data_IF_529511813451
#
_entry.id   IF_529511813451
#
_cell.length_a   1.000
_cell.length_b   1.000
_cell.length_c   1.000
_cell.angle_alpha   90.00
_cell.angle_beta   90.00
_cell.angle_gamma   90.00
#
_symmetry.space_group_name_H-M   'P 1'
#
loop_
_entity.id
_entity.type
_entity.pdbx_description
1 polymer ?
#
# COMPACT_ATOMS: atom_id res chain seq x y z
N UNK A 1 17.43 -9.32 16.33
CA UNK A 1 16.47 -8.51 14.89
C UNK A 1 17.68 -8.12 14.46
N UNK A 2 17.58 -8.98 13.41
CA UNK A 2 18.63 -9.04 12.13
C UNK A 2 17.77 -7.95 11.19
N UNK A 3 18.11 -6.55 11.06
CA UNK A 3 17.42 -5.55 10.08
C UNK A 3 17.58 -6.04 8.42
N UNK A 4 16.21 -6.68 8.55
CA UNK A 4 16.12 -7.12 6.65
C UNK A 4 16.76 -6.15 5.80
N UNK A 5 16.76 -4.77 5.85
CA UNK A 5 17.05 -4.17 4.66
C UNK A 5 18.39 -3.96 4.70
N UNK A 6 19.08 -4.58 5.79
CA UNK A 6 20.77 -4.86 5.62
C UNK A 6 21.39 -6.21 5.17
N UNK A 7 20.30 -7.06 4.76
CA UNK A 7 20.65 -8.57 4.08
C UNK A 7 20.32 -8.14 2.44
N UNK A 8 21.86 -8.99 1.90
CA UNK A 8 21.87 -8.98 1.06
C UNK A 8 21.28 -10.71 0.70
N UNK A 9 21.13 -11.30 1.15
CA UNK A 9 20.52 -12.85 1.16
C UNK A 9 18.85 -12.76 0.93
N UNK A 10 18.74 -13.36 -0.49
CA UNK A 10 17.42 -13.16 -1.09
C UNK A 10 16.78 -14.03 -0.47
N UNK A 11 17.15 -15.19 0.33
CA UNK A 11 16.55 -16.20 1.30
C UNK A 11 15.70 -15.28 2.17
N UNK A 12 16.75 -14.52 2.93
CA UNK A 12 16.11 -13.98 4.21
C UNK A 12 14.39 -12.92 3.90
N UNK A 13 14.91 -11.94 2.50
CA UNK A 13 13.78 -11.80 2.41
C UNK A 13 12.75 -12.38 1.65
N UNK A 14 12.67 -14.16 1.16
CA UNK A 14 12.04 -14.85 1.00
C UNK A 14 10.93 -15.33 2.12
N UNK A 15 11.64 -15.58 3.30
CA UNK A 15 10.96 -15.71 4.48
C UNK A 15 10.14 -14.87 4.93
N UNK A 16 10.71 -13.82 4.96
CA UNK A 16 9.79 -12.49 5.79
C UNK A 16 8.82 -12.36 5.39
N UNK A 17 9.04 -12.60 3.48
CA UNK A 17 7.67 -12.91 2.98
C UNK A 17 6.47 -13.57 2.94
N UNK A 18 7.05 -15.06 3.09
CA UNK A 18 6.37 -15.88 3.15
C UNK A 18 5.69 -16.43 4.32
N UNK A 19 6.26 -15.14 5.61
CA UNK A 19 5.56 -15.68 7.08
C UNK A 19 4.52 -14.19 7.11
N UNK A 20 4.09 -12.89 5.58
CA UNK A 20 3.14 -12.01 5.92
C UNK A 20 1.89 -12.94 6.33
N UNK A 21 1.08 -13.70 5.68
CA UNK A 21 0.08 -14.40 5.52
C UNK A 21 -0.40 -14.76 7.53
N UNK A 22 1.09 -15.15 8.10
CA UNK A 22 0.33 -15.42 9.38
C UNK A 22 0.74 -14.17 10.40
N UNK A 23 1.11 -13.16 10.16
CA UNK A 23 1.70 -12.26 10.72
C UNK A 23 0.06 -11.21 10.73
N UNK A 24 -0.56 -11.31 9.36
CA UNK A 24 -2.00 -10.53 9.25
C UNK A 24 -2.57 -10.84 9.96
N UNK A 25 -2.83 -12.16 10.79
CA UNK A 25 -3.61 -13.43 10.96
C UNK A 25 -3.42 -12.91 12.49
N UNK A 26 -2.17 -12.72 12.96
CA UNK A 26 -1.92 -12.45 14.36
C UNK A 26 -2.03 -11.01 14.54
N UNK A 27 -2.37 -9.63 14.16
CA UNK A 27 -2.91 -8.50 14.50
C UNK A 27 -3.64 -8.30 15.53
N UNK A 28 -4.53 -9.75 15.60
CA UNK A 28 -5.98 -9.20 16.17
C UNK A 28 -6.91 -8.44 16.30
N UNK A 29 -7.01 -8.18 15.14
CA UNK A 29 -8.19 -7.40 13.72
C UNK A 29 -8.88 -8.55 13.00
N UNK A 30 -10.05 -8.56 13.57
CA UNK A 30 -11.42 -9.41 13.10
C UNK A 30 -11.53 -9.29 11.76
N UNK A 31 -11.72 -7.86 11.31
CA UNK A 31 -11.94 -8.20 9.43
C UNK A 31 -10.58 -8.16 8.56
N UNK A 32 -9.23 -8.04 9.21
CA UNK A 32 -8.19 -7.45 8.34
C UNK A 32 -7.98 -9.04 7.83
N UNK A 33 -7.89 -10.10 7.61
CA UNK A 33 -7.64 -11.02 7.11
C UNK A 33 -8.50 -10.77 5.89
N UNK A 34 -9.78 -10.91 6.07
CA UNK A 34 -10.69 -10.65 4.74
C UNK A 34 -10.51 -9.47 3.79
N UNK A 35 -10.27 -8.75 4.35
CA UNK A 35 -9.55 -7.23 3.79
C UNK A 35 -8.30 -7.43 3.26
N UNK A 36 -7.55 -8.14 3.63
CA UNK A 36 -6.36 -8.59 3.20
C UNK A 36 -6.52 -9.47 1.39
N UNK A 37 -7.01 -10.15 1.74
CA UNK A 37 -7.46 -11.41 0.54
C UNK A 37 -7.92 -10.46 -0.08
N UNK A 38 -9.04 -9.87 -0.09
CA UNK A 38 -9.85 -8.97 -0.70
C UNK A 38 -8.53 -8.11 -1.45
N UNK A 39 -7.96 -7.25 -0.59
CA UNK A 39 -7.29 -6.08 -1.48
C UNK A 39 -6.07 -7.00 -2.37
N UNK A 40 -5.41 -8.15 -1.61
CA UNK A 40 -4.53 -8.46 -2.57
C UNK A 40 -4.87 -9.55 -4.15
N UNK A 41 -5.63 -9.90 -3.81
CA UNK A 41 -6.26 -11.15 -4.82
C UNK A 41 -7.76 -9.95 -5.62
N UNK A 42 -8.83 -9.95 -5.15
CA UNK A 42 -9.52 -9.55 -5.63
C UNK A 42 -9.75 -8.39 -6.80
N UNK A 43 -9.51 -7.16 -5.41
CA UNK A 43 -9.16 -5.81 -6.13
C UNK A 43 -8.44 -5.46 -7.34
N UNK A 44 -7.04 -6.11 -7.61
CA UNK A 44 -6.13 -5.55 -9.10
C UNK A 44 -6.93 -6.70 -10.02
N UNK A 45 -7.29 -7.85 -9.56
CA UNK A 45 -8.41 -8.35 -10.72
C UNK A 45 -9.47 -8.02 -11.52
N UNK A 46 -10.20 -6.96 -10.43
CA UNK A 46 -11.53 -6.16 -10.62
C UNK A 46 -10.70 -4.85 -11.63
N UNK A 47 -10.10 -4.14 -11.16
CA UNK A 47 -8.99 -3.08 -11.54
C UNK A 47 -8.75 -3.12 -12.86
N UNK A 48 -8.51 -4.66 -13.15
CA UNK A 48 -7.65 -5.21 -14.38
C UNK A 48 -8.79 -5.72 -15.98
N UNK A 49 -9.48 -5.90 -14.86
CA UNK A 49 -11.05 -6.45 -16.30
C UNK A 49 -11.80 -5.25 -16.59
N UNK A 50 -11.63 -3.83 -15.97
CA UNK A 50 -12.03 -2.83 -16.17
C UNK A 50 -11.49 -2.54 -17.43
N UNK A 51 -12.04 -1.97 -18.45
CA UNK A 51 -11.61 -1.60 -19.96
C UNK A 51 -10.93 -0.10 -19.85
N UNK A 52 -11.36 1.09 -18.96
CA UNK A 52 -10.17 1.75 -18.31
C UNK A 52 -10.25 1.51 -16.86
N UNK A 53 -8.79 1.33 -16.69
CA UNK A 53 -8.59 0.85 -15.00
C UNK A 53 -9.24 1.90 -14.04
N UNK A 54 -10.15 1.41 -12.67
CA UNK A 54 -10.22 2.56 -12.15
C UNK A 54 -10.72 1.81 -11.15
N UNK A 55 -11.25 2.74 -9.84
CA UNK A 55 -11.80 1.98 -8.61
C UNK A 55 -13.46 2.77 -8.41
N UNK A 56 -14.42 1.85 -7.90
CA UNK A 56 -15.57 2.50 -7.39
C UNK A 56 -15.39 2.85 -6.12
N UNK A 57 -16.11 4.05 -5.96
CA UNK A 57 -16.42 4.44 -4.28
C UNK A 57 -16.66 3.07 -3.32
N UNK A 58 -17.15 2.27 -3.73
CA UNK A 58 -17.11 1.23 -2.81
C UNK A 58 -15.71 0.51 -2.33
N UNK A 59 -15.29 0.23 -3.21
CA UNK A 59 -13.47 -0.23 -3.05
C UNK A 59 -12.99 0.69 -2.82
N UNK A 60 -12.45 2.41 -3.13
CA UNK A 60 -11.75 3.11 -2.24
C UNK A 60 -12.17 3.26 -1.04
N UNK A 61 -13.27 2.94 -0.47
CA UNK A 61 -13.95 2.67 1.19
C UNK A 61 -13.10 1.20 1.19
N UNK A 62 -13.57 0.47 0.91
CA UNK A 62 -13.02 -0.80 1.29
C UNK A 62 -11.35 -0.93 1.74
N UNK A 63 -10.74 -0.11 0.60
CA UNK A 63 -9.21 0.23 0.38
C UNK A 63 -8.80 1.08 1.84
N UNK A 64 -9.41 1.67 2.37
CA UNK A 64 -9.19 2.85 3.13
C UNK A 64 -9.25 1.70 4.67
N UNK A 65 -10.25 1.15 4.47
CA UNK A 65 -10.89 -0.16 5.83
C UNK A 65 -9.66 -0.78 6.08
N UNK A 66 -9.09 -1.29 4.78
CA UNK A 66 -8.08 -2.24 5.02
C UNK A 66 -6.69 -1.48 5.31
N UNK A 67 -5.92 -0.23 5.19
CA UNK A 67 -5.34 0.40 5.44
C UNK A 67 -5.46 1.09 6.76
N UNK A 68 -6.96 1.10 7.42
CA UNK A 68 -7.01 1.25 8.86
C UNK A 68 -6.92 -0.13 9.99
N UNK A 69 -7.93 -1.04 9.16
CA UNK A 69 -7.34 -2.05 10.11
C UNK A 69 -5.79 -2.86 9.83
N UNK A 70 -5.01 -2.41 9.10
CA UNK A 70 -3.41 -2.96 9.20
C UNK A 70 -2.31 -1.68 9.95
N UNK A 71 -3.12 -0.76 10.16
CA UNK A 71 -2.65 0.63 10.63
C UNK A 71 -3.56 1.15 12.04
N UNK A 72 -3.72 2.34 11.74
CA UNK A 72 -4.13 3.14 12.57
C UNK A 72 -5.93 3.44 12.02
N UNK A 73 -6.57 2.94 12.82
CA UNK A 73 -8.34 3.78 12.30
C UNK A 73 -8.24 5.41 12.78
N UNK A 74 -8.56 5.95 11.91
CA UNK A 74 -8.98 6.96 11.54
C UNK A 74 -10.79 7.53 10.93
N UNK A 75 -11.68 7.39 11.76
CA UNK A 75 -13.03 7.16 12.12
C UNK A 75 -13.27 8.75 10.65
N UNK A 76 -12.90 9.77 11.32
CA UNK A 76 -12.73 11.24 10.40
C UNK A 76 -12.53 11.27 9.15
N UNK A 77 -11.13 10.46 8.61
CA UNK A 77 -10.96 10.45 7.02
C UNK A 77 -11.69 9.26 6.32
N UNK A 78 -12.25 8.05 7.15
CA UNK A 78 -13.22 7.31 6.68
C UNK A 78 -14.47 7.92 5.80
N UNK A 79 -15.16 8.58 7.34
CA UNK A 79 -15.81 9.58 7.03
C UNK A 79 -16.21 10.62 5.77
N UNK A 80 -14.93 10.99 5.38
CA UNK A 80 -14.67 12.33 4.57
C UNK A 80 -14.35 10.96 3.03
N UNK A 81 -14.04 9.78 3.06
CA UNK A 81 -14.02 8.82 1.72
C UNK A 81 -15.26 8.61 1.38
N UNK A 82 -16.15 8.11 2.69
CA UNK A 82 -17.18 7.71 2.22
C UNK A 82 -18.16 9.33 1.70
N UNK A 83 -17.82 9.99 1.85
CA UNK A 83 -18.47 11.19 1.44
C UNK A 83 -18.47 11.64 -0.03
N UNK A 84 -17.22 11.14 -0.54
CA UNK A 84 -16.98 11.55 -1.87
C UNK A 84 -17.96 11.00 -2.65
N UNK A 85 -18.35 11.81 -4.16
CA UNK A 85 -19.14 11.33 -4.90
C UNK A 85 -18.85 10.24 -5.71
N UNK A 86 -19.81 8.94 -5.82
CA UNK A 86 -19.35 7.81 -7.11
C UNK A 86 -18.45 8.18 -8.12
N UNK A 87 -19.16 9.21 -8.80
CA UNK A 87 -18.74 9.53 -10.36
C UNK A 87 -17.31 9.91 -10.33
N UNK A 88 -17.25 11.31 -9.37
CA UNK A 88 -16.26 11.73 -9.32
C UNK A 88 -14.64 10.67 -8.62
N UNK A 89 -15.08 9.87 -7.83
CA UNK A 89 -14.05 8.48 -7.77
C UNK A 89 -13.57 7.97 -8.76
N UNK A 90 -14.60 7.00 -9.52
CA UNK A 90 -14.39 6.88 -11.05
C UNK A 90 -13.38 8.00 -11.90
N UNK A 91 -14.25 9.04 -12.04
CA UNK A 91 -13.07 9.89 -13.01
C UNK A 91 -11.60 10.15 -12.50
N UNK A 92 -11.48 10.18 -11.53
CA UNK A 92 -10.29 10.55 -10.59
C UNK A 92 -9.56 9.49 -10.70
N UNK A 93 -9.93 8.31 -10.29
CA UNK A 93 -9.30 6.87 -10.15
C UNK A 93 -8.42 6.75 -11.40
N UNK A 94 -9.78 7.10 -12.62
CA UNK A 94 -9.09 6.52 -13.63
C UNK A 94 -8.28 7.58 -14.31
N UNK A 95 -8.37 8.90 -14.11
CA UNK A 95 -7.20 9.46 -14.58
C UNK A 95 -5.91 9.20 -13.96
N UNK A 96 -6.22 8.85 -12.59
CA UNK A 96 -4.59 8.49 -11.88
C UNK A 96 -4.37 7.73 -12.44
N UNK A 97 -5.03 6.17 -12.18
CA UNK A 97 -4.18 5.34 -13.09
C UNK A 97 -4.13 5.04 -14.56
N UNK A 98 -4.61 5.73 -15.32
CA UNK A 98 -4.07 6.05 -16.77
C UNK A 98 -2.79 7.24 -16.90
N UNK A 99 -2.16 7.08 -15.77
CA UNK A 99 -0.83 8.02 -15.39
C UNK A 99 0.08 6.93 -15.40
N UNK A 100 0.24 5.64 -15.07
CA UNK A 100 0.54 4.76 -14.39
C UNK A 100 1.54 4.68 -16.03
N UNK A 101 2.72 4.25 -15.62
CA UNK A 101 3.89 4.26 -14.41
C UNK A 101 4.62 5.67 -14.19
N UNK A 102 3.62 7.13 -14.40
CA UNK A 102 4.33 7.81 -13.59
C UNK A 102 5.00 7.51 -12.19
N UNK A 103 5.74 8.09 -11.90
CA UNK A 103 6.41 7.65 -10.05
C UNK A 103 5.45 8.70 -9.12
N UNK A 104 4.36 9.58 -9.67
CA UNK A 104 4.06 10.72 -8.54
C UNK A 104 2.63 10.89 -9.11
N UNK A 105 2.64 11.10 -10.52
CA UNK A 105 1.33 11.61 -10.52
C UNK A 105 -0.19 10.81 -10.35
N UNK A 106 -0.56 9.50 -10.69
CA UNK A 106 -1.29 8.38 -9.53
C UNK A 106 -1.31 8.76 -8.04
N UNK A 107 -0.64 9.29 -7.16
CA UNK A 107 -0.72 9.76 -6.37
C UNK A 107 -1.22 11.29 -5.90
N UNK A 108 -1.23 11.85 -6.77
CA UNK A 108 -1.15 13.37 -6.56
C UNK A 108 -2.93 13.39 -6.73
N UNK A 109 -3.15 12.79 -8.13
CA UNK A 109 -4.45 12.65 -8.46
C UNK A 109 -5.06 12.27 -7.54
N UNK A 110 -5.44 10.82 -7.05
CA UNK A 110 -6.12 10.34 -6.41
C UNK A 110 -6.07 11.20 -5.17
N UNK A 111 -4.97 11.67 -4.54
CA UNK A 111 -4.97 12.53 -3.49
C UNK A 111 -5.96 14.02 -3.64
N UNK A 112 -6.46 14.28 -4.29
CA UNK A 112 -7.72 15.02 -4.67
C UNK A 112 -8.95 14.41 -3.85
N UNK A 113 -9.34 13.67 -3.79
CA UNK A 113 -10.49 12.76 -3.58
C UNK A 113 -10.40 12.86 -1.93
N UNK A 114 -11.66 13.56 -1.07
CA UNK A 114 -11.49 13.93 -0.10
C UNK A 114 -11.55 13.03 1.23
N UNK A 115 -10.36 12.92 1.93
CA UNK A 115 -10.12 11.72 3.31
C UNK A 115 -8.57 11.15 2.13
N UNK A 116 -8.14 11.21 0.70
CA UNK A 116 -7.65 10.18 0.14
C UNK A 116 -5.93 10.86 0.51
N UNK A 117 -5.19 10.64 1.52
CA UNK A 117 -3.93 11.24 1.28
C UNK A 117 -2.92 10.21 0.56
N UNK A 118 -1.45 10.87 0.79
CA UNK A 118 -0.67 9.34 0.11
C UNK A 118 -0.22 8.41 0.21
N UNK A 119 -0.88 7.80 1.31
CA UNK A 119 -1.02 6.59 2.24
C UNK A 119 -2.10 5.63 1.19
N UNK A 120 -3.32 6.57 1.62
CA UNK A 120 -4.39 5.92 0.98
C UNK A 120 -4.24 5.91 -1.08
N UNK A 121 -3.49 6.91 -1.52
CA UNK A 121 -3.46 6.82 -2.86
C UNK A 121 -2.52 5.95 -3.12
N UNK A 122 -1.73 5.88 -2.50
CA UNK A 122 -0.34 4.60 -2.54
C UNK A 122 -1.26 3.45 -2.98
N UNK A 123 -2.16 2.90 -1.72
CA UNK A 123 -2.41 1.73 -1.50
C UNK A 123 -3.64 1.35 -2.75
N UNK A 124 -4.23 2.41 -3.39
CA UNK A 124 -4.73 2.43 -4.90
C UNK A 124 -3.99 1.85 -5.75
N UNK A 125 -2.99 2.58 -6.10
CA UNK A 125 -1.86 2.75 -6.92
C UNK A 125 -1.01 0.91 -6.81
N UNK A 126 -0.85 0.57 -5.68
CA UNK A 126 -0.09 -0.71 -5.84
C UNK A 126 -0.93 -1.93 -5.93
N UNK A 127 -2.54 -1.76 -5.71
CA UNK A 127 -3.27 -2.57 -6.29
C UNK A 127 -3.68 -2.73 -7.95
N UNK A 128 -3.55 -1.94 -8.04
CA UNK A 128 -3.31 -2.00 -9.86
C UNK A 128 -1.99 -2.01 -10.64
N UNK A 129 -1.19 -1.81 -10.00
CA UNK A 129 0.16 -1.65 -10.60
C UNK A 129 1.27 -2.10 -9.45
N UNK A 130 1.61 -3.19 -8.71
CA UNK A 130 2.45 -3.60 -8.07
C UNK A 130 4.13 -3.93 -8.03
N UNK A 131 3.99 -3.65 -9.77
CA UNK A 131 5.40 -3.71 -10.05
C UNK A 131 6.14 -1.86 -9.97
N UNK A 132 5.43 -1.27 -9.88
CA UNK A 132 5.81 0.21 -10.08
C UNK A 132 5.49 1.00 -8.63
N UNK A 133 4.41 0.47 -7.71
CA UNK A 133 3.96 1.41 -6.36
C UNK A 133 4.14 0.74 -5.05
N UNK A 134 4.59 0.71 -4.45
CA UNK A 134 4.90 0.15 -2.94
C UNK A 134 3.31 1.23 -2.11
N UNK A 135 3.32 0.48 -1.08
CA UNK A 135 1.82 1.01 -0.38
C UNK A 135 2.32 2.05 0.75
N UNK A 136 1.99 2.90 0.89
CA UNK A 136 2.96 3.57 1.82
C UNK A 136 2.76 3.13 3.52
N UNK A 137 3.56 2.45 4.11
CA UNK A 137 3.59 2.14 5.42
C UNK A 137 4.70 2.67 6.55
N UNK A 138 3.76 2.88 7.52
CA UNK A 138 4.92 3.93 8.64
C UNK A 138 5.92 2.85 8.60
N UNK A 139 5.84 1.90 9.24
CA UNK A 139 6.40 0.57 9.72
C UNK A 139 7.70 -0.20 8.60
N UNK A 140 7.82 0.01 7.50
CA UNK A 140 7.97 -0.05 6.24
C UNK A 140 8.87 1.26 6.07
N UNK A 141 8.65 2.41 6.02
CA UNK A 141 9.64 3.42 6.17
C UNK A 141 10.18 3.81 7.15
N UNK A 142 10.36 3.33 8.62
CA UNK A 142 11.20 3.25 9.49
C UNK A 142 12.23 2.37 9.62
N UNK A 143 12.40 1.31 8.06
CA UNK A 143 13.18 0.32 8.46
C UNK A 143 14.18 0.66 6.85
N UNK A 144 13.53 1.82 6.26
CA UNK A 144 14.40 1.76 5.09
C UNK A 144 15.58 3.41 5.58
N UNK A 145 16.92 3.32 5.72
CA UNK A 145 17.92 4.41 5.66
C UNK A 145 17.80 5.49 4.60
N UNK A 146 17.83 6.40 5.13
CA UNK A 146 18.19 7.93 4.81
C UNK A 146 17.01 8.48 4.65
N UNK A 147 15.59 8.06 5.08
CA UNK A 147 14.34 8.52 4.65
C UNK A 147 14.58 9.76 5.50
N UNK A 148 15.13 10.00 6.70
CA UNK A 148 14.76 11.19 7.58
C UNK A 148 13.39 10.74 8.74
N UNK A 149 12.67 11.81 9.09
CA UNK A 149 11.85 11.31 9.74
C UNK A 149 10.43 11.02 8.81
N UNK A 150 9.47 10.54 8.79
CA UNK A 150 8.49 10.20 8.81
C UNK A 150 7.39 10.76 8.57
N UNK A 151 7.25 11.36 7.24
CA UNK A 151 5.96 11.96 7.45
C UNK A 151 5.02 12.24 5.96
N UNK A 152 3.61 11.69 6.02
CA UNK A 152 2.76 11.45 4.89
C UNK A 152 2.36 12.19 4.33
N UNK A 153 3.60 12.80 2.91
CA UNK A 153 3.51 13.47 2.01
C UNK A 153 4.15 13.40 1.01
N UNK A 154 3.84 13.90 -0.29
CA UNK A 154 4.56 12.91 -1.24
C UNK A 154 5.74 13.35 -1.76
N UNK A 155 6.21 14.22 -0.93
CA UNK A 155 8.18 14.32 -0.76
C UNK A 155 8.38 12.81 -0.58
N UNK A 156 7.98 12.72 1.00
CA UNK A 156 8.72 11.57 1.23
C UNK A 156 8.03 10.09 0.73
N UNK A 157 6.92 10.04 0.19
CA UNK A 157 6.52 8.84 -0.60
C UNK A 157 7.43 8.69 -1.84
N UNK A 158 7.71 9.66 -2.57
CA UNK A 158 8.87 9.51 -3.76
C UNK A 158 9.80 9.01 -3.35
N UNK A 159 10.50 9.54 -2.32
CA UNK A 159 12.27 8.62 -1.86
C UNK A 159 11.43 7.26 -1.51
N UNK A 160 10.52 7.20 -0.44
CA UNK A 160 10.08 5.42 0.08
C UNK A 160 10.03 4.78 -1.59
N UNK A 161 9.21 5.27 -2.59
CA UNK A 161 8.99 4.53 -3.65
C UNK A 161 10.35 3.84 -4.12
N UNK A 162 11.20 5.08 -4.41
CA UNK A 162 12.41 4.81 -5.02
C UNK A 162 13.10 3.69 -4.32
N UNK A 163 12.89 3.98 -2.96
CA UNK A 163 14.34 3.45 -2.33
C UNK A 163 14.07 1.63 -2.08
N UNK A 164 12.17 1.13 -2.28
CA UNK A 164 11.78 0.25 -2.32
C UNK A 164 11.70 -0.38 -3.68
N UNK A 165 11.94 0.42 -5.00
CA UNK A 165 11.95 -0.24 -6.33
C UNK A 165 13.35 -0.70 -6.48
N UNK A 166 14.32 0.06 -6.01
CA UNK A 166 15.61 -0.06 -6.20
C UNK A 166 16.36 -1.42 -5.15
N UNK A 167 15.44 -1.70 -4.40
CA UNK A 167 16.06 -2.76 -3.50
C UNK A 167 15.33 -3.91 -4.17
N UNK A 168 14.06 -3.98 -4.99
CA UNK A 168 12.95 -4.93 -5.34
C UNK A 168 14.30 -5.51 -6.91
N UNK A 169 14.79 -4.32 -7.78
CA UNK A 169 15.84 -4.62 -8.33
C UNK A 169 16.63 -5.71 -8.00
N UNK A 170 17.56 -4.97 -6.82
CA UNK A 170 18.69 -5.93 -6.77
C UNK A 170 18.42 -7.41 -6.12
N UNK A 171 17.38 -7.56 -5.58
CA UNK A 171 16.70 -8.39 -5.16
C UNK A 171 16.68 -9.22 -6.55
N UNK A 172 15.82 -8.94 -7.53
CA UNK A 172 16.18 -9.27 -8.93
C UNK A 172 15.01 -9.61 -9.80
N UNK A 173 14.83 -10.13 -10.77
CA UNK A 173 13.73 -9.92 -11.62
C UNK A 173 12.30 -10.22 -11.40
N UNK A 174 12.28 -11.25 -10.26
CA UNK A 174 10.79 -11.30 -9.44
C UNK A 174 10.33 -10.72 -8.65
N UNK A 175 11.17 -9.76 -8.26
CA UNK A 175 10.71 -8.74 -6.45
C UNK A 175 10.14 -7.57 -7.44
N UNK A 176 8.74 -7.53 -6.78
CA UNK A 176 8.11 -6.32 -6.81
C UNK A 176 8.55 -5.33 -5.55
N UNK A 177 8.31 -3.60 -5.67
CA UNK A 177 8.12 -2.78 -4.52
C UNK A 177 7.22 -3.37 -3.73
N UNK A 178 5.83 -3.99 -3.91
CA UNK A 178 4.99 -4.20 -3.07
C UNK A 178 5.59 -5.61 -2.37
N UNK A 179 6.43 -6.75 -3.01
CA UNK A 179 6.81 -7.48 -1.86
C UNK A 179 7.92 -6.89 -1.22
N UNK A 180 8.70 -5.94 -1.47
CA UNK A 180 9.59 -5.52 -0.38
C UNK A 180 8.66 -5.18 0.45
N UNK A 181 7.70 -4.12 0.55
CA UNK A 181 6.49 -3.30 1.41
C UNK A 181 6.09 -4.33 2.70
N UNK A 182 5.73 -5.67 2.02
CA UNK A 182 5.14 -6.88 2.45
C UNK A 182 6.20 -7.45 3.30
N UNK A 183 7.34 -7.80 3.29
CA UNK A 183 8.69 -8.40 3.62
C UNK A 183 8.60 -7.44 5.08
N UNK A 184 9.17 -6.61 4.48
CA UNK A 184 9.58 -5.34 5.86
C UNK A 184 8.56 -5.30 6.65
N UNK A 185 7.30 -5.48 6.63
CA UNK A 185 5.76 -4.70 7.92
C UNK A 185 6.31 -6.40 8.37
N UNK A 186 6.02 -7.52 7.27
CA UNK A 186 6.13 -9.04 8.18
C UNK A 186 7.32 -9.08 9.39
N UNK A 187 8.36 -8.81 8.86
CA UNK A 187 9.56 -8.60 9.30
C UNK A 187 9.69 -8.55 10.73
N UNK A 188 8.99 -7.23 11.14
CA UNK A 188 8.75 -6.60 12.44
C UNK A 188 7.47 -6.88 13.15
N UNK A 189 6.42 -7.83 12.37
CA UNK A 189 4.99 -8.51 12.98
C UNK A 189 4.09 -7.62 13.23
N UNK A 190 3.99 -6.94 11.67
CA UNK A 190 3.20 -5.69 12.05
C UNK A 190 2.68 -4.96 12.77
N UNK A 191 1.90 -4.55 13.21
CA UNK A 191 1.01 -2.96 13.80
C UNK A 191 0.38 -3.73 14.58
N UNK A 192 1.02 -4.78 16.16
CA UNK A 192 0.03 -4.97 17.31
C UNK A 192 -0.71 -3.89 17.81
N UNK A 193 -1.57 -4.80 18.56
CA UNK A 193 -3.09 -3.53 18.76
C UNK A 193 -3.79 -2.55 18.07
N UNK A 194 -3.63 -2.51 16.78
CA UNK A 194 -4.03 -1.61 16.02
C UNK A 194 -5.88 -2.03 16.29
N UNK A 195 -6.62 -1.09 16.86
CA UNK A 195 -7.86 -1.13 17.11
C UNK A 195 -9.23 -0.09 16.54
N UNK A 196 -10.25 -0.85 15.67
CA UNK A 196 -10.89 -0.08 15.38
C UNK A 196 -11.46 0.89 16.34
#
# INVERSE_FOLDING_TARGET
MTKLWSSDDVADWKSALASYPQVVAEQGVASLQGLDSWYREELPALIAARRRPHVTHAELVRVTEWKMARGVWRARNLALVRGNDPALVVETSGEALGAIPDPVAPITTLAELAGVGPATASAVAAAASPEHYPFFDELVGAQVPGLGTLTFNLGYYKRYATALRERAKELGARWTPVMIERALWANVGGKKGARP
#
